data_IF_232261943347
#
_entry.id   IF_232261943347
#
_cell.length_a   1.000
_cell.length_b   1.000
_cell.length_c   1.000
_cell.angle_alpha   90.00
_cell.angle_beta   90.00
_cell.angle_gamma   90.00
#
_symmetry.space_group_name_H-M   'P 1'
#
loop_
_entity.id
_entity.type
_entity.pdbx_description
1 polymer ?
#
# COMPACT_ATOMS: atom_id res chain seq x y z
N UNK A 1 -12.78 -18.18 14.81
CA UNK A 1 -12.02 -18.69 13.54
C UNK A 1 -10.77 -19.50 13.95
N UNK A 2 -9.99 -20.42 13.38
CA UNK A 2 -9.11 -21.16 13.81
C UNK A 2 -8.14 -20.38 13.07
N UNK A 3 -6.88 -20.27 13.59
CA UNK A 3 -5.42 -19.69 12.46
C UNK A 3 -5.14 -20.54 11.83
N UNK A 4 -4.74 -20.78 10.96
CA UNK A 4 -3.99 -21.56 10.49
C UNK A 4 -2.31 -21.43 10.53
N UNK A 5 -1.74 -22.03 10.84
CA UNK A 5 -0.49 -22.19 11.83
C UNK A 5 0.52 -22.96 10.26
N UNK A 6 1.89 -22.09 10.36
CA UNK A 6 2.48 -22.90 8.86
C UNK A 6 3.10 -24.34 10.10
N UNK A 7 3.00 -25.47 8.65
CA UNK A 7 3.64 -26.36 8.97
C UNK A 7 5.33 -26.47 10.10
N UNK A 8 5.95 -26.02 9.43
CA UNK A 8 7.20 -25.25 9.95
C UNK A 8 7.55 -24.29 10.46
N UNK A 9 7.85 -23.89 11.85
CA UNK A 9 8.43 -22.50 12.41
C UNK A 9 9.88 -22.31 12.13
N UNK A 10 9.75 -21.78 11.42
CA UNK A 10 11.53 -21.05 10.57
C UNK A 10 11.45 -19.40 11.31
N UNK A 11 12.54 -19.37 11.62
CA UNK A 11 12.94 -17.86 11.70
C UNK A 11 13.72 -17.43 10.25
N UNK A 12 12.52 -16.54 10.23
CA UNK A 12 13.34 -15.96 8.87
C UNK A 12 13.68 -14.66 9.19
N UNK A 13 15.07 -14.37 8.77
CA UNK A 13 15.99 -13.37 9.00
C UNK A 13 15.97 -12.71 7.39
N UNK A 14 15.63 -11.47 7.25
CA UNK A 14 15.77 -10.65 6.11
C UNK A 14 17.07 -9.56 6.04
N UNK A 15 18.15 -9.90 5.41
CA UNK A 15 19.20 -9.07 5.54
C UNK A 15 18.92 -7.75 5.37
N UNK A 16 17.80 -7.13 4.27
CA UNK A 16 17.31 -5.91 4.07
C UNK A 16 15.81 -6.08 4.25
N UNK A 17 15.37 -5.18 4.68
CA UNK A 17 13.91 -5.00 4.79
C UNK A 17 13.72 -3.66 4.04
N UNK A 18 13.88 -2.96 3.78
CA UNK A 18 13.78 -1.63 2.55
C UNK A 18 14.14 -2.59 1.21
N UNK A 19 12.99 -1.62 0.31
CA UNK A 19 12.90 -2.36 -1.36
C UNK A 19 14.49 -1.69 -1.81
N UNK A 20 14.65 -2.04 -3.01
CA UNK A 20 15.63 -1.42 -3.63
C UNK A 20 14.76 -0.31 -4.58
N UNK A 21 15.07 1.06 -4.78
CA UNK A 21 14.54 2.13 -5.10
C UNK A 21 15.37 2.81 -6.52
N UNK A 22 14.71 3.09 -7.98
CA UNK A 22 15.48 3.92 -8.48
C UNK A 22 16.19 4.99 -7.83
N UNK A 23 17.71 5.38 -8.53
CA UNK A 23 18.00 6.96 -8.26
C UNK A 23 17.09 7.97 -8.71
N UNK A 24 17.08 8.97 -7.87
CA UNK A 24 15.91 9.85 -7.99
C UNK A 24 14.51 9.93 -8.25
N UNK A 25 13.84 8.32 -8.01
CA UNK A 25 12.64 8.28 -7.15
C UNK A 25 11.90 8.96 -6.53
N UNK A 26 12.53 9.36 -5.69
CA UNK A 26 11.69 9.97 -4.57
C UNK A 26 11.28 11.65 -4.86
N UNK A 27 12.13 12.40 -6.09
CA UNK A 27 12.08 13.88 -6.37
C UNK A 27 11.37 13.71 -7.70
N UNK A 28 11.00 12.49 -8.26
CA UNK A 28 10.51 12.50 -9.86
C UNK A 28 9.43 11.71 -9.81
N UNK A 29 8.02 12.28 -10.26
CA UNK A 29 7.29 10.78 -10.55
C UNK A 29 7.21 10.65 -11.32
N UNK A 30 7.60 10.63 -12.69
CA UNK A 30 8.16 9.69 -13.33
C UNK A 30 9.08 8.72 -13.82
N UNK A 31 9.79 9.26 -12.39
CA UNK A 31 10.56 7.62 -12.06
C UNK A 31 10.13 6.93 -11.07
N UNK A 32 9.90 5.76 -11.77
CA UNK A 32 9.41 4.64 -11.28
C UNK A 32 10.18 3.83 -10.14
N UNK A 33 9.66 3.67 -8.61
CA UNK A 33 10.60 2.78 -7.20
C UNK A 33 11.22 1.72 -8.11
N UNK A 34 11.10 1.07 -9.10
CA UNK A 34 11.81 0.16 -9.89
C UNK A 34 13.05 0.17 -9.61
N UNK A 35 14.01 -1.28 -9.23
CA UNK A 35 15.39 -1.54 -9.08
C UNK A 35 15.97 -1.65 -10.26
N UNK A 36 16.86 -0.14 -10.58
CA UNK A 36 17.66 -0.39 -11.88
C UNK A 36 19.13 0.25 -12.03
N UNK A 37 19.70 -0.45 -12.61
CA UNK A 37 21.32 -0.33 -12.18
C UNK A 37 21.36 1.35 -12.97
N UNK A 38 22.08 2.35 -12.40
CA UNK A 38 22.44 3.32 -12.92
C UNK A 38 23.60 3.36 -14.25
N UNK A 39 24.09 3.85 -15.04
CA UNK A 39 24.98 3.66 -15.85
C UNK A 39 25.59 4.95 -16.47
N UNK A 40 25.36 6.23 -16.46
CA UNK A 40 26.28 7.14 -16.40
C UNK A 40 27.19 7.48 -15.97
N UNK A 41 28.41 8.39 -16.63
CA UNK A 41 29.69 7.97 -16.12
C UNK A 41 30.07 8.90 -14.96
N UNK A 42 29.02 9.66 -14.29
CA UNK A 42 29.01 10.88 -13.15
C UNK A 42 28.35 10.31 -11.87
N UNK A 43 27.93 8.98 -12.37
CA UNK A 43 26.60 8.12 -11.10
C UNK A 43 27.31 7.84 -10.06
N UNK A 44 27.07 8.73 -8.93
CA UNK A 44 27.74 8.43 -7.54
C UNK A 44 27.49 7.62 -6.97
N UNK A 45 26.08 6.90 -7.43
CA UNK A 45 25.51 5.41 -7.34
C UNK A 45 26.22 4.01 -7.67
N UNK A 46 26.56 4.61 -9.02
CA UNK A 46 27.29 3.56 -9.79
C UNK A 46 28.61 3.41 -8.91
N UNK A 47 29.33 4.87 -9.03
CA UNK A 47 30.68 4.68 -8.35
C UNK A 47 30.59 4.44 -6.70
N UNK A 48 29.02 3.65 -6.07
CA UNK A 48 28.95 3.10 -4.73
C UNK A 48 29.27 4.51 -3.74
N UNK A 49 29.55 5.75 -4.01
CA UNK A 49 30.05 6.84 -2.61
C UNK A 49 28.97 6.64 -1.85
N UNK A 50 29.69 6.62 -0.09
CA UNK A 50 28.79 6.79 1.18
C UNK A 50 27.52 7.88 1.04
N UNK A 51 26.36 7.64 1.74
CA UNK A 51 25.19 7.91 1.60
C UNK A 51 24.20 8.16 0.91
N UNK A 52 24.78 7.50 -0.13
CA UNK A 52 23.79 7.04 -1.46
C UNK A 52 22.87 5.88 -1.68
N UNK A 53 22.49 5.95 -2.38
CA UNK A 53 20.93 4.79 -2.29
C UNK A 53 21.77 3.44 -2.40
N UNK A 54 21.71 2.41 -2.30
CA UNK A 54 22.40 1.36 -1.97
C UNK A 54 21.97 0.00 -2.99
N UNK A 55 22.56 -0.18 -3.62
CA UNK A 55 22.56 -1.20 -5.28
C UNK A 55 22.22 -2.51 -4.87
N UNK A 56 21.11 -3.17 -5.75
CA UNK A 56 20.79 -4.90 -5.45
C UNK A 56 22.09 -5.37 -5.71
N UNK A 57 22.71 -6.55 -4.41
CA UNK A 57 23.68 -7.46 -4.91
C UNK A 57 23.53 -8.64 -4.64
N UNK A 58 23.93 -9.81 -4.95
CA UNK A 58 23.60 -11.28 -4.56
C UNK A 58 24.14 -11.05 -3.20
N UNK A 59 24.61 -10.27 -1.98
CA UNK A 59 24.81 -10.30 -0.63
C UNK A 59 23.87 -10.39 0.15
N UNK A 60 22.68 -9.44 -0.11
CA UNK A 60 21.11 -9.27 0.08
C UNK A 60 20.09 -10.43 -0.22
N UNK A 61 21.08 -11.81 -0.73
CA UNK A 61 19.85 -12.93 -0.65
C UNK A 61 19.77 -13.56 0.55
N UNK A 62 18.49 -13.77 0.78
CA UNK A 62 18.00 -14.76 2.12
C UNK A 62 18.68 -16.19 2.00
N UNK A 63 18.81 -16.64 3.25
CA UNK A 63 19.02 -18.09 3.30
C UNK A 63 18.58 -18.89 2.65
N UNK A 64 19.03 -20.00 1.91
CA UNK A 64 18.43 -20.98 0.67
C UNK A 64 16.99 -21.57 1.72
N UNK A 65 17.20 -22.10 2.54
CA UNK A 65 15.82 -22.56 3.59
C UNK A 65 14.86 -21.53 3.79
N UNK A 66 15.07 -20.17 3.37
CA UNK A 66 13.83 -19.36 4.05
C UNK A 66 13.85 -18.24 2.64
N UNK A 67 14.05 -18.68 1.41
CA UNK A 67 14.08 -17.41 0.07
C UNK A 67 12.76 -17.38 -0.43
N UNK A 68 11.75 -18.37 -0.11
CA UNK A 68 10.50 -18.04 -0.27
C UNK A 68 9.45 -18.74 0.99
N UNK A 69 9.54 -18.28 1.81
CA UNK A 69 8.75 -18.13 2.95
C UNK A 69 7.96 -17.18 3.57
N UNK A 70 6.79 -16.86 3.51
CA UNK A 70 6.33 -15.94 3.94
C UNK A 70 6.53 -15.74 5.36
N UNK A 71 6.31 -14.39 5.95
CA UNK A 71 6.35 -14.39 7.65
C UNK A 71 4.96 -15.07 8.09
N UNK A 72 4.66 -15.33 9.11
CA UNK A 72 3.40 -15.91 9.60
C UNK A 72 2.17 -14.46 9.99
N UNK A 73 2.60 -13.51 10.41
CA UNK A 73 1.98 -12.13 10.35
C UNK A 73 1.47 -11.92 8.97
N UNK A 74 2.58 -11.94 7.88
CA UNK A 74 1.68 -11.90 6.24
C UNK A 74 0.44 -12.87 6.21
N UNK A 75 0.59 -14.12 6.78
CA UNK A 75 -0.20 -14.87 6.22
C UNK A 75 -1.53 -14.58 6.90
N UNK A 76 -1.69 -14.06 8.22
CA UNK A 76 -2.52 -13.68 8.84
C UNK A 76 -3.75 -12.41 8.51
N UNK A 77 -2.89 -11.47 8.23
CA UNK A 77 -3.24 -10.33 7.54
C UNK A 77 -4.11 -10.56 5.86
N UNK A 78 -3.26 -11.41 5.32
CA UNK A 78 -3.80 -12.09 4.38
C UNK A 78 -5.15 -12.74 3.93
N UNK A 79 -5.23 -13.63 4.90
CA UNK A 79 -6.42 -14.53 5.11
C UNK A 79 -7.60 -13.97 5.78
N UNK A 80 -7.50 -13.08 6.35
CA UNK A 80 -8.19 -12.12 7.29
C UNK A 80 -8.79 -11.15 5.98
N UNK A 81 -7.99 -10.46 5.27
CA UNK A 81 -8.20 -9.91 3.84
C UNK A 81 -8.97 -10.18 2.70
N UNK A 82 -8.78 -11.42 3.22
CA UNK A 82 -9.49 -12.97 1.73
C UNK A 82 -11.11 -12.83 2.31
N UNK A 83 -10.87 -13.45 3.49
CA UNK A 83 -12.20 -13.69 4.08
C UNK A 83 -13.00 -12.65 4.62
N UNK A 84 -12.48 -11.40 4.91
CA UNK A 84 -13.63 -10.02 4.34
C UNK A 84 -13.75 -9.87 2.76
N UNK A 85 -13.05 -10.09 1.87
CA UNK A 85 -13.56 -10.20 0.40
C UNK A 85 -14.14 -11.10 -0.29
N UNK A 86 -14.26 -12.30 0.60
CA UNK A 86 -15.47 -13.32 0.15
C UNK A 86 -16.89 -13.10 0.77
N UNK A 87 -16.87 -12.44 2.09
CA UNK A 87 -18.30 -12.27 2.87
C UNK A 87 -19.04 -11.19 1.77
N UNK A 88 -18.48 -10.13 1.05
CA UNK A 88 -19.09 -9.40 0.29
C UNK A 88 -18.36 -8.95 -1.37
N UNK A 89 -19.09 -10.04 -1.90
CA UNK A 89 -18.70 -10.23 -3.34
C UNK A 89 -18.88 -9.11 -4.41
N UNK A 90 -19.05 -7.85 -3.89
CA UNK A 90 -19.72 -7.07 -4.66
C UNK A 90 -19.34 -5.35 -4.37
N UNK A 91 -17.70 -5.90 -3.46
CA UNK A 91 -17.11 -4.55 -3.36
C UNK A 91 -16.31 -3.74 -4.22
N UNK A 92 -17.16 -3.74 -5.52
CA UNK A 92 -16.15 -2.41 -6.47
C UNK A 92 -17.06 -1.17 -5.98
N UNK A 93 -16.48 -0.16 -5.42
CA UNK A 93 -17.27 1.46 -5.44
C UNK A 93 -15.68 2.40 -5.39
N UNK A 94 -15.37 2.54 -6.69
CA UNK A 94 -15.40 4.12 -7.04
C UNK A 94 -14.58 5.10 -6.11
N UNK A 95 -13.73 5.57 -6.73
CA UNK A 95 -13.65 7.03 -5.85
C UNK A 95 -14.53 7.94 -6.35
N UNK A 96 -14.31 8.73 -5.06
CA UNK A 96 -15.10 10.39 -4.78
C UNK A 96 -14.67 11.15 -5.59
N UNK A 97 -15.68 12.57 -5.73
CA UNK A 97 -16.54 12.77 -5.28
C UNK A 97 -18.08 13.45 -4.98
N UNK A 98 -18.18 14.23 -4.01
CA UNK A 98 -19.34 14.98 -4.42
C UNK A 98 -21.00 15.30 -4.13
N UNK A 99 -21.83 15.81 -3.03
CA UNK A 99 -22.82 15.85 -3.25
C UNK A 99 -24.19 14.78 -3.01
N UNK A 100 -24.22 15.22 -1.67
CA UNK A 100 -26.09 15.07 -1.26
C UNK A 100 -26.21 15.96 -0.33
N UNK A 101 -26.85 17.53 -0.11
CA UNK A 101 -27.73 18.46 0.44
C UNK A 101 -28.61 17.17 1.02
N UNK A 102 -29.58 17.40 1.94
CA UNK A 102 -30.04 16.29 2.54
C UNK A 102 -31.59 17.52 2.73
N UNK A 103 -32.38 17.36 1.82
CA UNK A 103 -33.63 17.83 1.54
C UNK A 103 -34.41 16.58 2.16
N UNK A 104 -34.93 16.93 3.62
CA UNK A 104 -35.87 16.17 4.16
C UNK A 104 -37.27 16.11 3.73
N UNK A 105 -38.24 15.78 3.46
CA UNK A 105 -39.28 15.83 3.09
C UNK A 105 -40.12 15.31 4.06
N UNK A 106 -41.03 15.80 5.69
CA UNK A 106 -41.97 15.90 5.87
C UNK A 106 -41.84 17.09 7.18
N UNK A 107 -42.20 17.93 6.69
CA UNK A 107 -43.25 18.81 8.06
C UNK A 107 -44.63 19.20 7.45
N UNK A 108 -45.39 18.97 7.90
CA UNK A 108 -46.68 19.20 7.37
C UNK A 108 -47.03 19.78 8.66
N UNK A 109 -47.65 21.70 8.69
CA UNK A 109 -48.28 21.90 9.60
C UNK A 109 -48.63 23.62 9.41
N UNK A 110 -49.67 23.74 8.88
CA UNK A 110 -50.45 24.88 8.61
C UNK A 110 -50.31 26.17 9.35
N UNK A 111 -50.23 27.55 8.43
CA UNK A 111 -51.01 28.44 9.01
C UNK A 111 -50.70 29.57 8.52
N UNK A 112 -51.26 30.08 7.00
CA UNK A 112 -50.86 31.11 6.36
C UNK A 112 -51.49 32.92 7.86
N UNK A 113 -51.54 34.02 7.36
CA UNK A 113 -50.85 34.82 6.08
C UNK A 113 -50.07 36.06 6.61
N UNK A 114 -49.76 36.67 5.49
CA UNK A 114 -48.88 38.31 5.58
C UNK A 114 -48.10 38.54 6.03
N UNK A 115 -47.01 38.89 5.60
CA UNK A 115 -45.78 40.19 5.29
C UNK A 115 -44.75 39.49 4.70
N UNK A 116 -45.08 40.56 3.26
CA UNK A 116 -44.60 41.99 2.84
C UNK A 116 -43.13 41.99 2.33
N UNK A 117 -43.39 42.01 0.91
CA UNK A 117 -41.62 42.69 0.78
C UNK A 117 -41.34 44.26 1.28
N UNK A 118 -40.11 43.84 1.14
CA UNK A 118 -38.81 44.54 0.25
C UNK A 118 -37.88 44.13 -0.39
#
# INVERSE_FOLDING_TARGET
MAALWPLVKSKVLKHRAKKFTQHQSDGYVKIKRNCLKPRGVESSVQRRFNVRILMSSIGYGNSKKTKHICLVVTMTERATQLATRATNPNANRASNPNTTRATNPNVTRATNPNAGLP
#
